data_IF_853113935522
#
_entry.id   IF_853113935522
#
_cell.length_a   1.000
_cell.length_b   1.000
_cell.length_c   1.000
_cell.angle_alpha   90.00
_cell.angle_beta   90.00
_cell.angle_gamma   90.00
#
_symmetry.space_group_name_H-M   'P 1'
#
loop_
_entity.id
_entity.type
_entity.pdbx_description
1 polymer ?
#
# COMPACT_ATOMS: atom_id res chain seq x y z
N UNK A 1 21.80 -13.52 -24.58
CA UNK A 1 21.50 -14.48 -23.43
C UNK A 1 20.74 -14.23 -22.39
N UNK A 2 19.85 -14.76 -22.30
CA UNK A 2 18.78 -14.14 -21.58
C UNK A 2 19.31 -14.16 -20.12
N UNK A 3 19.62 -13.04 -19.57
CA UNK A 3 19.36 -12.81 -18.03
C UNK A 3 18.15 -13.39 -17.51
N UNK A 4 18.19 -14.38 -16.50
CA UNK A 4 17.22 -15.17 -15.49
C UNK A 4 16.97 -13.83 -14.72
N UNK A 5 15.59 -13.36 -15.26
CA UNK A 5 15.61 -12.20 -14.52
C UNK A 5 14.77 -12.97 -12.87
N UNK A 6 15.64 -13.28 -11.79
CA UNK A 6 14.82 -13.89 -10.29
C UNK A 6 13.55 -12.92 -10.31
N UNK A 7 12.42 -14.07 -9.86
CA UNK A 7 11.59 -13.36 -9.54
C UNK A 7 11.50 -12.12 -8.46
N UNK A 8 10.60 -11.35 -8.17
CA UNK A 8 10.71 -10.20 -7.68
C UNK A 8 10.15 -10.86 -5.61
N UNK A 9 10.46 -10.56 -4.45
CA UNK A 9 10.03 -10.81 -3.55
C UNK A 9 8.98 -9.89 -2.79
N UNK A 10 8.53 -9.94 -2.35
CA UNK A 10 7.01 -9.11 -1.83
C UNK A 10 6.64 -9.31 -1.07
N UNK A 11 6.38 -8.47 0.52
CA UNK A 11 5.83 -8.46 1.35
C UNK A 11 4.74 -7.36 1.15
N UNK A 12 3.54 -7.67 1.12
CA UNK A 12 2.06 -6.82 0.96
C UNK A 12 1.60 -6.57 1.96
N UNK A 13 1.46 -5.39 3.15
CA UNK A 13 0.51 -5.60 4.56
C UNK A 13 -1.08 -5.37 4.77
N UNK A 14 -1.63 -6.21 5.23
CA UNK A 14 -2.96 -5.89 4.79
C UNK A 14 -3.89 -6.35 3.24
N UNK A 15 -3.29 -7.60 2.80
CA UNK A 15 -3.43 -7.84 2.12
C UNK A 15 -4.80 -8.89 1.57
N UNK A 16 -5.41 -9.15 2.34
CA UNK A 16 -6.62 -10.18 3.06
C UNK A 16 -7.87 -9.46 1.46
N UNK A 17 -8.22 -8.71 1.18
CA UNK A 17 -8.85 -7.97 0.34
C UNK A 17 -8.63 -6.14 0.16
N UNK A 18 -9.64 -5.54 -0.69
CA UNK A 18 -8.92 -4.16 -1.10
C UNK A 18 -8.26 -3.75 -1.72
N UNK A 19 -7.61 -2.73 -1.72
CA UNK A 19 -5.94 -2.04 -2.09
C UNK A 19 -5.02 -3.25 -1.86
N UNK A 20 -4.57 -3.74 -0.95
CA UNK A 20 -3.60 -4.86 -0.61
C UNK A 20 -4.17 -5.73 -1.22
N UNK A 21 -4.71 -6.89 -1.46
CA UNK A 21 -5.05 -7.55 -2.29
C UNK A 21 -4.53 -7.24 -4.15
N UNK A 22 -5.70 -6.40 -4.39
CA UNK A 22 -5.51 -5.92 -5.78
C UNK A 22 -3.66 -5.50 -5.89
N UNK A 23 -3.08 -5.04 -5.15
CA UNK A 23 -1.66 -4.94 -5.35
C UNK A 23 -0.79 -5.92 -4.98
N UNK A 24 -1.36 -7.32 -4.62
CA UNK A 24 -0.88 -8.40 -4.09
C UNK A 24 -0.91 -9.14 -5.43
N UNK A 25 -2.19 -9.15 -6.12
CA UNK A 25 -2.54 -9.61 -7.32
C UNK A 25 -1.64 -9.01 -8.57
N UNK A 26 -1.47 -7.77 -8.65
CA UNK A 26 -0.82 -7.41 -9.49
C UNK A 26 0.73 -7.54 -9.54
N UNK A 27 1.09 -7.66 -8.52
CA UNK A 27 2.60 -8.05 -8.09
C UNK A 27 2.80 -9.80 -8.82
N UNK A 28 2.21 -10.51 -8.06
CA UNK A 28 1.85 -11.74 -8.75
C UNK A 28 1.78 -11.67 -10.23
N UNK A 29 1.06 -11.43 -10.50
CA UNK A 29 0.85 -11.40 -12.45
C UNK A 29 2.30 -10.84 -12.99
N UNK A 30 2.99 -10.00 -12.40
CA UNK A 30 4.08 -9.49 -12.95
C UNK A 30 5.16 -10.79 -12.40
N UNK A 31 4.86 -11.64 -12.23
CA UNK A 31 5.80 -13.22 -11.37
C UNK A 31 6.60 -12.96 -9.99
N UNK A 32 5.85 -11.84 -9.61
CA UNK A 32 6.74 -12.15 -8.36
C UNK A 32 6.35 -13.20 -6.89
N UNK A 33 7.07 -13.25 -5.87
CA UNK A 33 6.80 -14.25 -5.26
C UNK A 33 6.05 -13.42 -3.98
N UNK A 34 4.79 -13.63 -3.71
CA UNK A 34 4.25 -12.26 -2.20
C UNK A 34 3.44 -12.87 -1.50
N UNK A 35 4.19 -12.86 -0.19
CA UNK A 35 3.78 -12.55 1.31
C UNK A 35 2.40 -11.62 1.20
N UNK A 36 1.48 -12.12 1.14
CA UNK A 36 0.19 -11.91 1.71
C UNK A 36 -0.33 -12.00 3.16
N UNK A 37 -0.31 -11.07 3.75
CA UNK A 37 -0.25 -10.94 5.17
C UNK A 37 -1.73 -10.76 5.63
N UNK A 38 -1.59 -10.23 6.68
CA UNK A 38 -3.43 -10.21 7.28
C UNK A 38 -3.88 -11.58 8.28
N UNK A 39 -4.99 -11.11 8.92
CA UNK A 39 -5.61 -12.06 10.14
C UNK A 39 -6.26 -12.31 9.89
N UNK A 40 -7.54 -12.09 8.55
CA UNK A 40 -8.33 -13.17 8.03
C UNK A 40 -7.86 -14.51 7.23
N UNK A 41 -8.10 -15.64 7.72
CA UNK A 41 -7.38 -16.68 7.53
C UNK A 41 -8.90 -17.32 6.57
N UNK A 42 -9.69 -17.36 7.26
CA UNK A 42 -11.22 -18.08 6.96
C UNK A 42 -12.22 -17.26 6.51
N UNK A 43 -13.06 -17.34 5.42
CA UNK A 43 -14.58 -16.97 5.77
C UNK A 43 -15.16 -16.74 6.82
N UNK A 44 -15.54 -15.48 7.21
CA UNK A 44 -16.25 -14.89 8.37
C UNK A 44 -15.05 -14.46 9.31
N UNK A 45 -14.16 -14.64 9.39
CA UNK A 45 -12.93 -13.85 10.38
C UNK A 45 -13.32 -12.02 10.29
N UNK A 46 -14.14 -11.54 9.39
CA UNK A 46 -14.59 -10.47 9.27
C UNK A 46 -15.89 -10.02 8.47
N UNK A 47 -16.34 -9.15 8.52
CA UNK A 47 -17.55 -8.58 7.90
C UNK A 47 -17.76 -8.48 6.08
N UNK A 48 -16.28 -8.27 5.87
CA UNK A 48 -16.11 -8.20 4.27
C UNK A 48 -15.47 -9.63 3.82
N UNK A 49 -15.61 -10.08 2.87
CA UNK A 49 -15.53 -11.02 2.03
C UNK A 49 -13.47 -11.30 1.57
N UNK A 50 -13.22 -12.08 1.43
CA UNK A 50 -11.88 -12.38 1.44
C UNK A 50 -10.63 -12.31 2.27
N UNK A 51 -9.52 -13.47 2.14
CA UNK A 51 -9.03 -14.14 3.01
C UNK A 51 -7.58 -14.00 2.72
N UNK A 52 -6.30 -14.18 3.28
CA UNK A 52 -4.95 -14.46 2.90
C UNK A 52 -4.68 -15.40 2.12
N UNK A 53 -5.33 -16.32 2.11
CA UNK A 53 -5.27 -18.00 1.34
C UNK A 53 -6.61 -17.46 0.33
N UNK A 54 -7.05 -17.29 -0.11
CA UNK A 54 -7.61 -16.77 -1.29
C UNK A 54 -7.07 -15.99 -2.10
N UNK A 55 -6.19 -14.99 -1.62
CA UNK A 55 -5.67 -13.85 -2.13
C UNK A 55 -4.00 -15.00 -2.76
N UNK A 56 -3.76 -15.80 -1.81
CA UNK A 56 -2.35 -16.41 -2.26
C UNK A 56 -2.48 -17.58 -3.40
N UNK A 57 -3.65 -17.81 -3.52
CA UNK A 57 -3.97 -18.98 -4.61
C UNK A 57 -4.48 -18.41 -6.32
N UNK A 58 -5.36 -16.89 -6.18
CA UNK A 58 -5.46 -16.10 -6.90
C UNK A 58 -4.19 -16.04 -7.59
N UNK A 59 -2.78 -15.81 -6.71
CA UNK A 59 -1.43 -15.12 -6.99
C UNK A 59 -1.12 -16.09 -8.09
N UNK A 60 -1.13 -16.92 -7.26
CA UNK A 60 -0.82 -18.36 -8.31
C UNK A 60 -1.57 -18.51 -9.26
N UNK A 61 -2.49 -18.19 -9.50
CA UNK A 61 -3.78 -18.92 -10.74
C UNK A 61 -3.21 -17.76 -11.59
N UNK A 62 -2.22 -16.03 -11.31
CA UNK A 62 -1.56 -15.40 -12.19
C UNK A 62 -0.29 -15.33 -12.40
N UNK A 63 0.43 -17.07 -12.56
CA UNK A 63 1.54 -17.14 -12.87
C UNK A 63 2.64 -16.77 -11.68
N UNK A 64 2.08 -16.50 -10.77
CA UNK A 64 3.23 -15.58 -9.40
C UNK A 64 3.18 -16.94 -8.34
N UNK A 65 3.29 -16.46 -7.32
CA UNK A 65 3.79 -17.28 -5.63
C UNK A 65 3.48 -16.46 -4.87
N UNK A 66 2.30 -17.11 -4.33
CA UNK A 66 1.43 -16.60 -3.44
C UNK A 66 1.92 -17.13 -1.94
N UNK A 67 2.22 -16.57 -0.79
CA UNK A 67 2.46 -17.59 0.25
C UNK A 67 1.31 -16.11 1.42
N UNK A 68 0.87 -17.20 1.84
CA UNK A 68 -0.19 -16.66 2.93
C UNK A 68 0.65 -16.93 4.24
N UNK A 69 0.28 -15.74 4.84
CA UNK A 69 1.10 -15.61 6.53
C UNK A 69 -0.18 -14.64 6.96
N UNK A 70 -0.32 -14.90 8.32
CA UNK A 70 -1.16 -14.30 9.48
C UNK A 70 -0.50 -13.66 10.21
N UNK A 71 -0.83 -12.49 9.99
CA UNK A 71 0.06 -11.43 10.61
C UNK A 71 -0.98 -10.32 11.18
N UNK A 72 -1.27 -10.15 12.54
CA UNK A 72 -1.85 -8.83 13.10
C UNK A 72 -0.54 -7.77 12.81
N UNK A 73 -0.91 -7.04 12.43
CA UNK A 73 0.19 -5.46 12.26
C UNK A 73 0.29 -4.78 13.47
N UNK A 74 -0.79 -5.16 14.37
CA UNK A 74 -0.28 -4.34 15.73
C UNK A 74 0.75 -5.33 16.62
N UNK A 75 1.09 -6.51 16.37
CA UNK A 75 2.00 -7.41 17.25
C UNK A 75 2.69 -7.59 16.85
N UNK A 76 3.65 -6.58 17.17
CA UNK A 76 5.63 -6.64 17.21
C UNK A 76 6.02 -7.59 16.87
N UNK A 77 6.03 -8.90 17.77
CA UNK A 77 6.10 -10.59 17.41
C UNK A 77 5.60 -10.83 16.41
N UNK A 78 4.46 -10.67 16.05
CA UNK A 78 4.24 -11.34 14.62
C UNK A 78 4.72 -10.64 13.51
N UNK A 79 5.21 -9.23 13.67
CA UNK A 79 5.62 -8.51 12.41
C UNK A 79 7.10 -9.25 12.06
N UNK A 80 8.23 -9.54 13.36
CA UNK A 80 9.18 -9.90 13.19
C UNK A 80 9.44 -11.10 12.82
N UNK A 81 8.48 -11.59 13.43
CA UNK A 81 8.75 -13.47 12.69
C UNK A 81 8.17 -13.18 11.12
N UNK A 82 6.74 -12.61 10.77
CA UNK A 82 6.65 -12.53 9.09
C UNK A 82 8.20 -12.40 8.39
N UNK A 83 9.30 -11.23 8.80
CA UNK A 83 10.30 -11.30 8.44
C UNK A 83 11.03 -12.42 8.03
N UNK A 84 11.17 -12.96 9.49
CA UNK A 84 12.23 -13.72 9.68
C UNK A 84 12.45 -14.81 8.50
N UNK A 85 10.80 -14.73 8.41
CA UNK A 85 10.24 -16.09 7.50
C UNK A 85 10.77 -15.53 6.22
N UNK A 86 10.59 -14.61 5.57
CA UNK A 86 10.87 -13.85 4.81
C UNK A 86 11.94 -14.44 3.96
N UNK A 87 12.99 -14.05 4.88
CA UNK A 87 14.55 -14.07 5.26
C UNK A 87 15.13 -15.84 5.23
N UNK A 88 14.66 -16.67 5.76
CA UNK A 88 14.17 -17.81 5.95
C UNK A 88 14.25 -18.94 4.37
N UNK A 89 12.79 -18.26 4.05
CA UNK A 89 12.19 -18.99 2.72
C UNK A 89 12.75 -18.50 1.65
N UNK A 90 12.67 -17.18 1.29
CA UNK A 90 13.40 -16.34 0.37
C UNK A 90 14.90 -15.67 0.02
N UNK A 91 15.50 -15.64 1.54
CA UNK A 91 17.27 -15.42 1.34
C UNK A 91 17.34 -13.24 1.05
N UNK A 92 15.81 -13.05 0.64
CA UNK A 92 15.89 -11.40 0.21
C UNK A 92 14.18 -11.20 0.34
N UNK A 93 14.34 -9.39 0.61
CA UNK A 93 13.07 -9.01 -0.01
C UNK A 93 13.34 -7.60 -0.98
N UNK A 94 12.44 -7.84 -1.88
CA UNK A 94 12.81 -6.79 -2.83
C UNK A 94 11.62 -5.49 -2.86
N UNK A 95 10.28 -5.76 -2.56
CA UNK A 95 9.49 -4.58 -2.21
C UNK A 95 8.77 -5.24 -1.10
N UNK A 96 8.19 -4.44 -0.22
CA UNK A 96 7.46 -3.91 0.72
C UNK A 96 6.21 -2.80 0.73
N UNK A 97 5.30 -3.55 0.64
CA UNK A 97 3.98 -2.38 0.54
C UNK A 97 3.25 -2.24 2.02
N UNK A 98 3.33 -1.45 2.73
CA UNK A 98 2.94 -0.87 3.82
C UNK A 98 1.61 -0.20 3.63
N UNK A 99 0.61 -1.31 3.25
CA UNK A 99 -0.73 -1.34 3.09
C UNK A 99 -1.88 -1.23 4.48
N UNK A 100 -1.41 -2.33 5.08
CA UNK A 100 -2.58 -2.49 6.38
C UNK A 100 -3.00 -1.27 6.96
N UNK A 101 -3.93 -1.11 7.41
CA UNK A 101 -4.78 0.41 8.00
C UNK A 101 -5.57 -0.69 8.52
N UNK A 102 -6.36 0.39 9.96
CA UNK A 102 -7.46 -0.39 10.37
C UNK A 102 -8.78 0.76 9.92
N UNK A 103 -9.55 0.74 9.70
CA UNK A 103 -10.73 0.90 8.87
C UNK A 103 -12.14 0.50 9.64
N UNK A 104 -12.77 1.67 10.76
CA UNK A 104 -13.97 1.83 11.15
C UNK A 104 -15.62 1.99 10.38
N UNK A 105 -16.47 1.85 10.51
CA UNK A 105 -17.35 1.86 10.05
C UNK A 105 -17.85 3.47 9.68
N UNK A 106 -17.34 4.01 11.43
CA UNK A 106 -17.97 5.70 11.36
C UNK A 106 -16.77 6.20 10.85
N UNK A 107 -15.63 6.15 10.35
CA UNK A 107 -14.52 6.46 9.85
C UNK A 107 -15.36 7.79 8.74
N UNK A 108 -16.04 7.08 7.84
CA UNK A 108 -16.99 8.23 7.21
C UNK A 108 -18.07 8.76 6.99
N UNK A 109 -18.76 8.24 8.40
CA UNK A 109 -19.78 8.98 8.73
C UNK A 109 -19.84 10.71 9.11
N UNK A 110 -20.67 11.24 8.71
CA UNK A 110 -20.83 12.92 9.14
C UNK A 110 -20.65 12.87 10.48
N UNK A 111 -19.98 14.08 11.25
CA UNK A 111 -19.65 14.80 12.56
C UNK A 111 -18.62 15.21 13.00
N UNK A 112 -18.38 15.97 14.01
CA UNK A 112 -16.89 16.18 14.46
C UNK A 112 -16.23 15.00 15.32
N UNK A 113 -15.05 15.09 15.15
CA UNK A 113 -14.27 13.70 15.47
C UNK A 113 -13.94 13.34 17.07
N UNK A 114 -14.53 14.48 18.09
CA UNK A 114 -14.82 14.15 19.46
C UNK A 114 -16.21 13.54 19.59
N UNK A 115 -16.43 13.57 18.70
CA UNK A 115 -18.35 12.49 18.89
C UNK A 115 -18.48 11.37 17.95
N UNK A 116 -17.28 11.08 17.16
CA UNK A 116 -17.25 9.65 16.89
C UNK A 116 -16.36 8.70 18.02
N UNK A 117 -16.70 7.37 17.63
CA UNK A 117 -15.82 6.44 18.52
C UNK A 117 -14.48 6.51 18.59
N UNK A 118 -14.04 6.16 20.30
CA UNK A 118 -12.28 7.15 20.07
C UNK A 118 -11.39 5.47 19.54
N UNK A 119 -12.22 4.43 19.00
CA UNK A 119 -11.50 3.93 18.42
C UNK A 119 -11.01 3.86 17.28
N UNK A 120 -11.74 4.65 16.19
CA UNK A 120 -10.24 5.19 15.20
C UNK A 120 -9.36 5.91 15.54
N UNK A 121 -9.00 5.87 16.73
CA UNK A 121 -7.17 6.40 16.93
C UNK A 121 -6.30 5.01 16.33
N UNK A 122 -7.02 3.75 16.08
CA UNK A 122 -6.67 2.76 15.72
C UNK A 122 -5.95 2.46 14.48
N UNK A 123 -6.43 3.60 13.96
CA UNK A 123 -6.01 3.85 12.22
C UNK A 123 -4.35 4.43 12.58
N UNK A 124 -3.88 5.27 13.69
CA UNK A 124 -2.53 5.15 13.73
C UNK A 124 -1.50 4.37 14.11
N UNK A 125 -2.15 3.21 15.07
CA UNK A 125 -1.60 2.19 15.85
C UNK A 125 -0.83 1.16 14.06
N UNK A 126 -2.29 0.50 13.60
CA UNK A 126 -2.17 0.03 12.18
C UNK A 126 -2.05 0.32 11.19
N UNK A 127 -1.94 1.57 10.79
CA UNK A 127 -1.88 2.12 9.72
C UNK A 127 -0.39 3.00 10.01
N UNK A 128 -0.43 3.71 10.84
CA UNK A 128 1.33 4.42 10.57
C UNK A 128 2.13 3.65 11.15
N UNK A 129 2.16 3.53 12.85
CA UNK A 129 2.79 2.98 13.74
C UNK A 129 3.28 1.39 13.22
N UNK A 130 2.63 0.93 12.73
CA UNK A 130 2.75 -0.58 12.36
C UNK A 130 3.71 -0.60 10.61
N UNK A 131 3.30 0.33 9.53
CA UNK A 131 4.15 0.78 8.78
C UNK A 131 5.54 1.21 9.18
N UNK A 132 5.86 1.72 10.45
CA UNK A 132 6.98 2.40 10.42
C UNK A 132 7.65 0.58 10.81
N UNK A 133 7.08 -0.20 12.01
CA UNK A 133 7.48 -1.56 12.71
C UNK A 133 8.29 -2.44 11.67
N UNK A 134 6.95 -2.32 10.35
CA UNK A 134 7.72 -3.11 9.25
C UNK A 134 9.10 -2.98 8.07
N UNK A 135 8.72 -1.30 8.03
CA UNK A 135 9.96 -1.07 7.12
C UNK A 135 11.01 -1.26 8.37
N UNK A 136 11.27 -1.19 9.81
CA UNK A 136 12.34 -1.65 10.49
C UNK A 136 12.68 -2.87 9.86
N UNK A 137 12.08 -3.50 10.26
CA UNK A 137 12.19 -5.39 10.23
C UNK A 137 12.44 -5.37 8.41
N UNK A 138 11.99 -4.54 7.38
CA UNK A 138 12.80 -5.19 5.85
C UNK A 138 13.68 -4.55 5.60
N UNK A 139 13.94 -3.49 6.13
CA UNK A 139 14.99 -2.63 5.88
C UNK A 139 16.75 -3.34 5.89
N UNK A 140 17.09 -4.00 6.87
CA UNK A 140 18.21 -4.76 6.84
C UNK A 140 18.33 -5.65 6.02
N UNK A 141 17.16 -6.22 5.17
CA UNK A 141 17.06 -7.20 4.06
C UNK A 141 17.48 -6.70 2.80
N UNK A 142 16.97 -5.48 2.60
CA UNK A 142 17.04 -4.88 1.52
C UNK A 142 18.39 -3.98 1.72
N UNK A 143 18.90 -3.68 2.78
CA UNK A 143 20.37 -2.65 2.73
C UNK A 143 21.46 -4.03 2.18
N UNK A 144 21.30 -5.11 3.03
CA UNK A 144 22.19 -6.03 2.92
C UNK A 144 22.28 -6.33 1.16
N UNK A 145 21.20 -6.35 0.43
CA UNK A 145 21.39 -6.50 -0.92
C UNK A 145 21.35 -5.43 -1.88
N UNK A 146 21.71 -4.50 -1.48
CA UNK A 146 21.81 -2.50 -2.07
C UNK A 146 20.78 -2.82 -3.22
N UNK A 147 19.59 -3.11 -2.49
CA UNK A 147 18.22 -3.19 -3.78
C UNK A 147 17.26 -3.34 -2.79
N UNK A 148 16.02 -2.15 -3.00
CA UNK A 148 15.02 -2.39 -2.53
C UNK A 148 13.74 -1.56 -2.83
N UNK A 149 12.76 -1.34 -2.35
CA UNK A 149 11.79 -0.60 -2.68
C UNK A 149 10.67 -0.31 -1.37
N UNK A 150 10.45 0.11 -0.41
CA UNK A 150 9.33 0.63 0.31
C UNK A 150 8.22 1.16 -0.15
N UNK A 151 7.60 0.95 -0.39
CA UNK A 151 6.08 1.89 -0.60
C UNK A 151 4.82 2.05 0.12
N UNK A 152 4.26 3.13 0.30
CA UNK A 152 3.83 3.32 1.50
C UNK A 152 2.03 3.47 0.88
N UNK A 153 0.87 3.17 0.62
CA UNK A 153 -0.30 3.66 0.11
C UNK A 153 -0.82 4.36 1.17
N UNK A 154 -0.96 5.70 0.49
CA UNK A 154 -1.59 6.88 0.99
C UNK A 154 -2.56 7.64 0.20
N UNK A 155 -3.08 9.15 0.70
CA UNK A 155 -4.40 9.49 -0.05
C UNK A 155 -4.29 11.40 -0.07
N UNK A 156 -4.81 11.60 -0.53
CA UNK A 156 -5.13 13.51 -0.89
C UNK A 156 -5.99 13.81 0.61
N UNK A 157 -6.53 12.60 1.64
CA UNK A 157 -6.67 12.81 2.59
C UNK A 157 -5.05 13.91 3.74
N UNK A 158 -4.11 13.20 3.16
CA UNK A 158 -2.60 14.00 3.43
C UNK A 158 -2.55 15.47 3.50
N UNK A 159 -3.59 15.83 2.38
CA UNK A 159 -3.55 17.06 1.66
C UNK A 159 -4.57 18.25 2.16
N UNK A 160 -5.88 17.75 1.99
CA UNK A 160 -7.58 18.14 2.25
C UNK A 160 -8.10 17.35 3.73
N UNK A 161 -8.84 17.91 4.38
CA UNK A 161 -9.98 16.87 5.18
C UNK A 161 -10.35 16.25 4.59
N UNK A 162 -10.63 15.27 5.27
CA UNK A 162 -10.47 13.93 4.49
C UNK A 162 -11.08 12.77 5.82
N UNK A 163 -12.22 11.91 6.10
CA UNK A 163 -12.60 11.19 7.19
C UNK A 163 -12.47 11.70 8.32
N UNK A 164 -11.56 12.69 8.86
CA UNK A 164 -11.54 13.05 10.19
C UNK A 164 -9.77 13.19 10.65
N UNK A 165 -9.22 13.69 11.30
CA UNK A 165 -7.84 14.02 11.75
C UNK A 165 -7.14 12.89 11.69
N UNK A 166 -7.56 11.43 12.56
CA UNK A 166 -7.06 10.30 12.63
C UNK A 166 -6.46 10.17 11.39
N UNK A 167 -7.44 10.04 10.44
CA UNK A 167 -7.62 9.52 9.20
C UNK A 167 -6.10 10.29 8.23
N UNK A 168 -5.97 11.75 8.37
CA UNK A 168 -5.40 12.68 7.87
C UNK A 168 -3.89 12.72 8.46
N UNK A 169 -3.38 12.45 9.93
CA UNK A 169 -2.42 11.90 10.28
C UNK A 169 -1.84 10.98 9.83
N UNK A 170 -2.12 9.90 9.97
CA UNK A 170 -2.04 8.84 9.22
C UNK A 170 -1.34 8.79 7.91
N UNK A 171 -2.39 9.43 6.97
CA UNK A 171 -1.98 10.02 5.60
C UNK A 171 -0.82 10.64 5.59
N UNK A 172 -0.45 11.76 6.34
CA UNK A 172 0.40 12.69 5.88
C UNK A 172 1.94 11.75 6.90
N UNK A 173 1.39 10.85 7.98
CA UNK A 173 2.41 10.41 8.70
C UNK A 173 3.31 8.98 7.65
N UNK A 174 2.86 8.53 6.69
CA UNK A 174 3.23 7.71 5.46
C UNK A 174 4.38 8.36 4.70
N UNK A 175 3.11 9.85 4.46
CA UNK A 175 4.12 10.24 3.63
C UNK A 175 5.52 10.94 3.77
N UNK A 176 5.35 11.42 5.39
CA UNK A 176 6.75 11.83 5.81
C UNK A 176 7.61 10.74 5.98
N UNK A 177 7.56 9.52 5.98
CA UNK A 177 7.90 8.38 6.72
C UNK A 177 8.62 7.76 5.30
N UNK A 178 8.41 8.23 4.17
CA UNK A 178 8.59 7.83 2.54
C UNK A 178 9.83 9.32 2.51
N UNK A 179 9.60 10.35 2.93
CA UNK A 179 10.91 10.91 2.87
C UNK A 179 12.08 11.34 3.82
N UNK A 180 11.73 10.71 4.84
CA UNK A 180 12.62 10.65 6.00
C UNK A 180 13.27 9.44 5.62
N UNK A 181 12.93 8.24 5.81
CA UNK A 181 13.64 6.82 5.13
C UNK A 181 14.13 6.65 4.14
N UNK A 182 13.73 7.42 2.89
CA UNK A 182 14.58 7.53 2.44
C UNK A 182 15.84 8.41 2.02
N UNK A 183 16.20 9.40 3.09
CA UNK A 183 17.52 9.77 3.60
C UNK A 183 18.44 8.43 4.19
N UNK A 184 18.10 7.66 4.81
CA UNK A 184 18.62 6.77 5.61
C UNK A 184 19.02 6.04 4.71
N UNK A 185 18.01 5.49 3.55
CA UNK A 185 18.19 4.41 2.86
C UNK A 185 18.70 4.29 1.77
N UNK A 186 19.15 5.90 1.08
CA UNK A 186 20.11 6.39 -0.01
C UNK A 186 20.96 5.64 -0.75
N UNK A 187 22.29 5.80 0.24
CA UNK A 187 23.42 5.07 -0.01
C UNK A 187 23.84 3.60 -0.11
N UNK A 188 22.33 2.79 0.35
CA UNK A 188 22.04 1.43 0.27
C UNK A 188 21.53 1.21 -0.67
N UNK A 189 21.10 2.08 -1.88
CA UNK A 189 20.31 1.83 -3.56
C UNK A 189 19.37 1.23 -3.03
N UNK A 190 18.64 2.01 -1.78
CA UNK A 190 17.49 1.18 -1.51
C UNK A 190 16.01 2.29 -1.02
N UNK A 191 15.23 2.53 -2.34
CA UNK A 191 13.74 3.48 -2.16
C UNK A 191 13.12 3.14 -0.91
N UNK A 192 12.40 4.91 -0.69
CA UNK A 192 11.31 4.77 -0.02
C UNK A 192 10.36 5.68 -0.75
N UNK A 193 9.20 5.40 -0.91
CA UNK A 193 8.03 6.13 -1.69
C UNK A 193 6.74 5.94 -1.10
N UNK A 194 5.79 7.22 -1.03
CA UNK A 194 4.47 7.07 -0.84
C UNK A 194 3.59 7.41 -1.58
N UNK A 195 2.48 6.49 -2.38
CA UNK A 195 1.78 6.95 -3.27
C UNK A 195 0.27 6.87 -3.10
N UNK A 196 0.26 8.43 -3.64
CA UNK A 196 -1.76 8.90 -3.28
C UNK A 196 -2.27 7.79 -4.24
N UNK A 197 -3.10 7.07 -3.54
CA UNK A 197 -4.56 6.45 -4.54
C UNK A 197 -5.58 7.51 -4.84
N UNK A 198 -6.30 7.10 -5.97
CA UNK A 198 -7.90 7.33 -5.94
C UNK A 198 -8.67 6.80 -5.27
N UNK A 199 -9.99 6.85 -5.43
CA UNK A 199 -10.55 6.00 -4.80
C UNK A 199 -11.11 4.84 -5.53
N UNK A 200 -11.01 3.59 -4.71
CA UNK A 200 -10.76 1.95 -5.34
C UNK A 200 -11.93 2.04 -5.37
N UNK A 201 -12.07 0.67 -6.19
CA UNK A 201 -12.94 -0.28 -6.29
C UNK A 201 -13.14 -1.32 -5.74
N UNK A 202 -12.90 -1.55 -4.55
CA UNK A 202 -13.51 -2.09 -3.45
C UNK A 202 -14.25 -3.06 -2.92
N UNK A 203 -14.19 -3.86 -2.30
CA UNK A 203 -15.70 -4.98 -1.53
C UNK A 203 -16.18 -3.41 -0.97
N UNK A 204 -15.56 -2.78 0.06
CA UNK A 204 -15.90 -1.89 1.08
C UNK A 204 -16.33 -0.70 0.30
N UNK A 205 -16.26 -0.43 -0.58
CA UNK A 205 -16.87 0.83 -1.39
C UNK A 205 -17.86 0.76 -2.16
N UNK A 206 -17.67 -0.85 -2.70
CA UNK A 206 -19.22 -1.40 -3.30
C UNK A 206 -20.09 -1.07 -2.57
N UNK A 207 -19.64 -1.96 -1.93
CA UNK A 207 -20.63 -1.82 -0.39
C UNK A 207 -21.82 -0.27 0.06
N UNK A 208 -20.83 0.79 0.14
CA UNK A 208 -21.01 2.22 0.64
C UNK A 208 -21.79 2.61 -0.65
N UNK A 209 -21.49 2.34 -1.57
CA UNK A 209 -22.26 2.71 -3.56
C UNK A 209 -23.70 2.38 -2.80
N UNK A 210 -23.65 0.39 -2.84
CA UNK A 210 -25.11 0.01 -2.63
C UNK A 210 -26.31 0.58 -1.94
N UNK A 211 -25.33 1.03 -0.77
CA UNK A 211 -26.10 1.20 0.43
C UNK A 211 -26.83 2.85 0.27
N UNK A 212 -26.18 3.82 -0.42
CA UNK A 212 -26.00 5.29 -1.62
C UNK A 212 -25.82 5.60 -2.65
N UNK A 213 -26.98 4.85 -3.34
CA UNK A 213 -26.43 4.92 -5.03
C UNK A 213 -26.59 6.36 -5.67
N UNK A 214 -27.35 7.39 -4.96
CA UNK A 214 -27.25 8.84 -5.69
C UNK A 214 -25.86 9.40 -5.62
N UNK A 215 -25.55 9.54 -3.83
CA UNK A 215 -24.51 9.79 -3.70
C UNK A 215 -23.60 9.67 -4.36
N UNK A 216 -23.47 8.34 -4.59
CA UNK A 216 -21.66 8.38 -5.05
C UNK A 216 -21.90 7.67 -7.08
N UNK A 217 -23.29 7.98 -7.70
CA UNK A 217 -23.61 8.12 -8.79
C UNK A 217 -22.36 8.16 -9.85
N UNK A 218 -21.71 9.20 -9.42
CA UNK A 218 -20.65 9.91 -9.92
C UNK A 218 -18.96 9.07 -10.14
N UNK A 219 -18.75 8.41 -8.56
CA UNK A 219 -17.60 8.10 -8.92
C UNK A 219 -17.30 6.88 -9.05
N UNK A 220 -18.18 5.51 -9.25
CA UNK A 220 -18.08 4.60 -9.95
C UNK A 220 -17.39 4.64 -11.42
N UNK A 221 -17.54 5.75 -12.35
CA UNK A 221 -16.94 5.89 -13.24
C UNK A 221 -15.39 6.67 -12.90
N UNK A 222 -15.24 6.86 -11.71
CA UNK A 222 -13.55 7.72 -11.84
C UNK A 222 -13.00 7.04 -10.97
N UNK A 223 -13.34 5.64 -9.95
CA UNK A 223 -13.02 4.35 -9.30
C UNK A 223 -12.11 3.98 -9.94
N UNK A 224 -10.95 3.53 -9.17
CA UNK A 224 -9.48 2.82 -10.01
C UNK A 224 -9.67 1.36 -9.67
N UNK A 225 -9.23 0.29 -10.09
CA UNK A 225 -9.00 -0.87 -9.25
C UNK A 225 -8.16 -1.28 -8.91
N UNK A 226 -8.11 -1.55 -7.79
CA UNK A 226 -7.17 -2.12 -6.82
C UNK A 226 -5.97 -2.59 -7.32
N UNK A 227 -5.55 -3.45 -8.47
CA UNK A 227 -4.78 -3.41 -8.93
C UNK A 227 -3.56 -2.25 -9.61
N UNK A 228 -4.03 -1.09 -9.69
CA UNK A 228 -4.08 -0.17 -10.09
C UNK A 228 -2.83 -0.22 -9.85
N UNK A 229 -2.28 0.29 -8.27
CA UNK A 229 -1.60 0.88 -7.52
C UNK A 229 -0.12 -0.57 -8.09
N UNK A 230 -0.83 -1.53 -7.63
CA UNK A 230 0.12 -2.69 -7.74
C UNK A 230 1.11 -2.71 -9.39
N UNK A 231 0.08 -2.35 -10.44
CA UNK A 231 1.14 -2.20 -11.60
C UNK A 231 2.26 -0.86 -11.38
N UNK A 232 1.66 -0.18 -10.16
CA UNK A 232 2.59 1.43 -10.90
C UNK A 232 3.88 0.65 -9.83
N UNK A 233 3.55 0.10 -8.29
CA UNK A 233 4.40 -0.76 -7.70
C UNK A 233 5.99 -1.66 -8.43
N UNK A 234 5.57 -2.24 -9.44
CA UNK A 234 6.09 -3.19 -10.10
C UNK A 234 6.47 -2.39 -10.97
N UNK A 235 6.18 -1.13 -12.12
CA UNK A 235 6.94 -0.41 -12.52
C UNK A 235 8.04 0.70 -12.17
N UNK A 236 7.70 0.89 -10.88
CA UNK A 236 8.71 1.87 -9.96
C UNK A 236 9.97 1.04 -9.76
N UNK A 237 9.74 -0.27 -9.51
CA UNK A 237 10.57 -1.13 -9.03
C UNK A 237 11.67 -1.65 -9.74
N UNK A 238 10.88 -1.76 -11.42
CA UNK A 238 11.73 -1.94 -12.67
C UNK A 238 12.05 -0.93 -13.08
N UNK A 239 12.01 -0.19 -12.57
CA UNK A 239 12.75 1.47 -13.10
C UNK A 239 13.77 1.79 -12.99
N UNK A 240 14.92 1.96 -13.65
CA UNK A 240 16.69 1.89 -13.48
C UNK A 240 16.82 3.50 -12.65
N UNK A 241 15.83 4.21 -12.73
CA UNK A 241 15.77 5.80 -12.48
C UNK A 241 15.12 5.85 -11.12
N UNK A 242 15.32 4.27 -10.71
CA UNK A 242 13.95 4.25 -9.02
C UNK A 242 14.31 5.44 -7.74
N UNK A 243 15.69 5.48 -7.93
CA UNK A 243 16.78 6.21 -6.86
C UNK A 243 16.03 7.56 -6.80
N UNK A 244 15.95 7.78 -7.84
CA UNK A 244 15.30 9.42 -8.61
C UNK A 244 14.19 10.09 -8.16
N UNK A 245 13.44 9.33 -7.50
CA UNK A 245 11.86 8.64 -7.19
C UNK A 245 11.81 8.61 -5.48
N UNK A 246 13.16 8.54 -4.93
CA UNK A 246 13.04 8.24 -3.45
C UNK A 246 12.53 9.18 -2.88
N UNK A 247 12.31 8.84 -2.27
CA UNK A 247 11.43 10.36 -0.85
C UNK A 247 10.64 11.01 -1.49
N UNK A 248 9.91 10.67 -3.01
CA UNK A 248 8.81 11.40 -3.22
C UNK A 248 7.40 10.63 -2.89
N UNK A 249 6.61 11.61 -2.98
CA UNK A 249 5.10 11.50 -2.61
C UNK A 249 4.64 11.92 -4.08
N UNK A 250 3.81 10.62 -4.40
CA UNK A 250 3.74 10.39 -6.14
C UNK A 250 1.86 10.27 -6.07
N UNK A 251 1.26 11.27 -6.84
CA UNK A 251 -0.49 10.87 -7.24
C UNK A 251 -0.46 9.68 -8.25
N UNK A 252 -0.48 8.57 -8.12
CA UNK A 252 -0.96 7.54 -8.65
C UNK A 252 -1.15 7.53 -10.33
N UNK A 253 -2.07 8.14 -10.42
CA UNK A 253 -2.73 8.24 -11.65
C UNK A 253 -1.79 9.02 -12.38
N UNK A 254 -1.03 10.25 -11.64
CA UNK A 254 0.18 10.97 -12.54
C UNK A 254 1.02 10.38 -12.67
N UNK A 255 1.43 9.38 -11.85
CA UNK A 255 3.09 8.54 -12.32
C UNK A 255 2.49 7.24 -13.01
N UNK A 256 0.93 6.87 -13.51
CA UNK A 256 0.64 5.83 -14.41
C UNK A 256 1.07 6.80 -16.07
N UNK A 257 0.47 7.91 -15.87
CA UNK A 257 0.58 8.58 -17.31
C UNK A 257 2.37 8.75 -17.43
N UNK A 258 2.96 8.89 -15.96
CA UNK A 258 4.96 9.07 -16.57
C UNK A 258 5.14 7.88 -17.34
N UNK A 259 4.42 6.54 -17.34
CA UNK A 259 5.08 5.25 -17.20
C UNK A 259 3.79 4.73 -18.60
N UNK A 260 3.35 5.31 -18.97
CA UNK A 260 2.28 4.93 -19.91
C UNK A 260 0.93 3.44 -19.22
N UNK A 261 1.01 3.45 -18.55
CA UNK A 261 -0.04 2.52 -17.29
C UNK A 261 -1.17 2.82 -17.63
N UNK A 262 -2.33 2.24 -17.71
CA UNK A 262 -3.61 1.77 -17.92
C UNK A 262 -4.03 0.79 -16.55
N UNK A 263 -4.89 1.19 -16.20
CA UNK A 263 -5.99 0.45 -15.44
C UNK A 263 -6.41 -0.76 -16.11
N UNK A 264 -6.82 -2.13 -15.18
CA UNK A 264 -7.27 -3.16 -16.15
C UNK A 264 -8.17 -3.54 -16.89
N UNK A 265 -8.92 -1.96 -17.26
CA UNK A 265 -10.09 -1.63 -18.05
C UNK A 265 -9.60 -1.06 -19.04
N UNK A 266 -8.56 -0.53 -18.91
CA UNK A 266 -8.25 0.12 -20.40
C UNK A 266 -8.44 1.59 -20.04
N UNK A 267 -8.65 1.76 -18.93
CA UNK A 267 -9.34 3.38 -18.22
C UNK A 267 -8.14 4.06 -18.18
N UNK A 268 -7.66 5.50 -18.44
CA UNK A 268 -6.52 6.36 -17.68
C UNK A 268 -7.65 6.76 -16.26
N UNK A 269 -6.99 6.26 -14.70
CA UNK A 269 -7.85 6.87 -13.52
C UNK A 269 -7.88 8.14 -13.70
N UNK A 270 -8.17 9.49 -13.21
CA UNK A 270 -7.84 10.83 -13.53
C UNK A 270 -7.42 11.34 -11.87
N UNK A 271 -6.31 12.24 -12.09
CA UNK A 271 -5.73 12.76 -10.83
C UNK A 271 -6.87 13.91 -10.34
N UNK A 272 -6.69 13.74 -9.00
CA UNK A 272 -7.70 14.45 -8.37
C UNK A 272 -7.15 15.23 -7.61
N UNK A 273 -6.17 15.74 -7.91
CA UNK A 273 -5.10 17.06 -7.49
C UNK A 273 -5.52 18.68 -7.54
N UNK A 274 -6.36 19.05 -8.61
CA UNK A 274 -7.13 20.36 -9.24
C UNK A 274 -8.08 19.99 -7.78
N UNK A 275 -8.77 18.80 -7.25
CA UNK A 275 -10.31 19.09 -6.52
C UNK A 275 -9.65 19.14 -5.04
N UNK A 276 -8.37 18.05 -4.87
CA UNK A 276 -8.35 17.69 -3.74
C UNK A 276 -7.34 17.86 -2.87
N UNK A 277 -6.52 19.17 -3.96
CA UNK A 277 -4.69 19.35 -3.42
C UNK A 277 -3.68 18.20 -3.78
N UNK A 278 -2.51 18.67 -3.89
CA UNK A 278 -0.95 17.66 -4.14
C UNK A 278 -0.45 17.27 -2.73
N UNK A 279 0.86 16.98 -3.13
CA UNK A 279 2.04 16.15 -2.18
C UNK A 279 2.71 17.74 -1.61
N UNK A 280 2.64 17.82 -0.26
CA UNK A 280 3.70 18.72 0.29
C UNK A 280 4.80 18.65 -0.09
N UNK A 281 5.34 19.52 -0.74
CA UNK A 281 6.98 19.60 -0.81
C UNK A 281 7.87 19.27 0.83
N UNK A 282 8.43 18.68 0.78
CA UNK A 282 9.37 18.78 2.19
C UNK A 282 11.03 19.41 2.29
N UNK A 283 11.07 20.05 3.06
CA UNK A 283 12.54 21.22 2.75
C UNK A 283 13.72 20.06 3.14
N UNK A 284 14.31 20.58 2.08
CA UNK A 284 16.15 19.81 2.05
C UNK A 284 17.07 19.31 3.36
N UNK A 285 16.15 20.10 4.34
CA UNK A 285 17.43 20.60 5.52
C UNK A 285 17.38 18.81 6.17
N UNK A 286 18.91 18.68 6.28
CA UNK A 286 18.90 17.15 7.43
C UNK A 286 19.31 17.88 8.60
N UNK A 287 18.99 17.71 9.88
CA UNK A 287 19.37 18.35 11.11
C UNK A 287 19.64 16.99 12.03
N UNK A 288 21.43 16.58 12.11
CA UNK A 288 21.41 15.19 12.83
C UNK A 288 21.12 15.69 14.66
#
# INVERSE_FOLDING_TARGET
MSTDKQAAVAVVTGASRGAGKGIALALGAAGATVYVTGRSQRDGDADLPGTIHATAREIDALGGRGIAVACDHRDDAQVAALFERVAQQSGRLDILVNNATFLHDDLIKPGPFWSKPLDLVNILDVGLRSAYVASWHAAPLMVRQRRGLIAFTSSFGASCYMHGPGYGAQKVGVDKFAKDMAVDLREHNVAAVSIWMGMLDTERTQRVMQQHPEQYAGFAAMAESPQFTGRLIDALYRDPRLMEKSGMVLVGAELAQQYGIRDIDGRQPPSHRAMLGGPVQAHPAKVE
#
